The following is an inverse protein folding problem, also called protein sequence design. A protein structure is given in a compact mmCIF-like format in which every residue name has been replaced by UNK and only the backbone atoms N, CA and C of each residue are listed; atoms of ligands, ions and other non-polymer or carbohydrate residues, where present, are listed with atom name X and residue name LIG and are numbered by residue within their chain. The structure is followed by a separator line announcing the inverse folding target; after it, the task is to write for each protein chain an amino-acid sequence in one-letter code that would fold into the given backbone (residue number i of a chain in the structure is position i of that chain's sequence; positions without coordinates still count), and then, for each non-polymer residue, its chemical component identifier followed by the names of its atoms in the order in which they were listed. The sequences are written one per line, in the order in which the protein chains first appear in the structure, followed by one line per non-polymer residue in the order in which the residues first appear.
data_IF_992771565258
#
_entry.id   IF_992771565258
#
_cell.length_a   1.000
_cell.length_b   1.000
_cell.length_c   1.000
_cell.angle_alpha   90.00
_cell.angle_beta   90.00
_cell.angle_gamma   90.00
#
_symmetry.space_group_name_H-M   'P 1'
#
loop_
_entity.id
_entity.type
_entity.pdbx_description
1 polymer ?
#
# COMPACT_ATOMS: atom_id res chain seq x y z
N UNK A 1 11.79 -15.39 2.53
CA UNK A 1 11.52 -14.21 2.61
C UNK A 1 10.06 -13.59 1.81
N UNK A 2 9.76 -12.76 2.82
CA UNK A 2 8.66 -12.46 1.62
C UNK A 2 8.73 -11.37 0.89
N UNK A 3 7.78 -10.95 -0.20
CA UNK A 3 8.47 -9.68 -1.37
C UNK A 3 6.74 -9.09 -1.40
N UNK A 4 6.93 -7.85 -1.37
CA UNK A 4 5.84 -7.24 -2.20
C UNK A 4 6.05 -5.99 -3.05
N UNK A 5 4.88 -5.89 -3.93
CA UNK A 5 5.01 -4.75 -4.74
C UNK A 5 3.95 -3.96 -5.07
N UNK A 6 3.81 -2.65 -5.64
CA UNK A 6 2.41 -2.36 -6.07
C UNK A 6 2.62 -1.10 -6.82
N UNK A 7 1.64 -0.98 -7.95
CA UNK A 7 1.81 0.47 -8.60
C UNK A 7 1.32 1.44 -8.33
N UNK A 8 2.38 2.34 -7.58
CA UNK A 8 1.58 3.69 -6.83
C UNK A 8 0.87 4.47 -8.23
N UNK A 9 1.25 4.17 -9.70
CA UNK A 9 0.77 5.46 -10.73
C UNK A 9 -0.61 5.36 -10.40
N UNK A 10 -1.00 3.81 -10.83
CA UNK A 10 -2.30 3.69 -11.19
C UNK A 10 -3.00 3.50 -9.83
N UNK A 11 -2.73 3.75 -8.71
CA UNK A 11 -3.54 3.71 -7.68
C UNK A 11 -3.90 5.35 -6.76
N UNK A 12 -3.11 5.85 -7.30
CA UNK A 12 -2.97 7.82 -7.12
C UNK A 12 -3.64 8.27 -8.17
N UNK A 13 -3.84 7.61 -9.53
CA UNK A 13 -4.60 8.19 -10.88
C UNK A 13 -3.34 9.13 -10.94
N UNK A 14 -2.26 8.74 -11.51
CA UNK A 14 -1.31 9.79 -12.02
C UNK A 14 -1.32 10.12 -13.12
N UNK A 15 -0.91 11.40 -13.98
CA UNK A 15 -0.81 11.03 -15.59
C UNK A 15 0.12 10.65 -15.96
N UNK A 16 0.32 9.71 -16.95
CA UNK A 16 1.48 9.08 -17.23
C UNK A 16 2.59 10.10 -17.39
N UNK A 17 2.77 11.42 -18.05
CA UNK A 17 3.86 12.31 -18.01
C UNK A 17 4.28 13.07 -17.26
N UNK A 18 3.29 13.19 -16.20
CA UNK A 18 3.32 13.58 -14.59
C UNK A 18 5.11 12.96 -13.91
N UNK A 19 5.43 13.55 -13.00
CA UNK A 19 6.94 13.07 -11.91
C UNK A 19 6.27 13.14 -10.75
N UNK A 20 5.41 12.72 -10.19
CA UNK A 20 4.78 12.54 -9.01
C UNK A 20 6.12 11.98 -7.92
N UNK A 21 6.41 13.03 -6.36
CA UNK A 21 7.07 12.34 -5.84
C UNK A 21 6.28 12.13 -4.62
N UNK A 22 6.69 10.88 -3.61
CA UNK A 22 6.31 10.21 -3.29
C UNK A 22 6.62 9.67 -1.48
N UNK A 23 6.00 10.10 -0.85
CA UNK A 23 6.89 9.36 0.72
C UNK A 23 6.70 8.10 1.27
N UNK A 24 7.21 7.20 1.57
CA UNK A 24 6.60 6.15 2.41
C UNK A 24 6.75 5.74 3.84
N UNK A 25 5.92 5.34 4.74
CA UNK A 25 5.87 5.34 5.99
C UNK A 25 5.54 4.06 6.41
N UNK A 26 6.11 3.37 7.31
CA UNK A 26 5.94 2.16 7.96
C UNK A 26 4.52 2.25 9.13
N UNK A 27 3.57 2.00 9.45
CA UNK A 27 3.01 2.12 10.70
C UNK A 27 2.12 0.58 11.03
N UNK A 28 1.04 0.53 11.88
CA UNK A 28 0.42 -0.14 12.57
C UNK A 28 -0.98 -0.54 11.21
N UNK A 29 -0.85 -1.31 11.65
CA UNK A 29 -2.46 -1.94 10.53
C UNK A 29 -3.09 -2.78 11.02
N UNK A 30 -4.89 -2.49 11.58
CA UNK A 30 -4.93 -3.85 12.45
C UNK A 30 -6.32 -4.43 12.11
N UNK A 31 -6.39 -5.60 10.69
CA UNK A 31 -7.14 -5.86 9.92
C UNK A 31 -7.47 -7.35 10.52
N UNK A 32 -8.94 -7.48 10.19
CA UNK A 32 -9.75 -8.75 10.63
C UNK A 32 -8.87 -9.38 9.47
N UNK A 33 -8.74 -10.94 9.85
CA UNK A 33 -8.65 -11.90 8.69
C UNK A 33 -10.10 -12.08 8.12
N UNK A 34 -10.12 -12.16 6.39
CA UNK A 34 -10.71 -12.01 5.74
C UNK A 34 -10.77 -13.12 4.34
N UNK A 35 -11.57 -14.54 4.49
CA UNK A 35 -11.39 -15.68 4.12
C UNK A 35 -10.32 -16.71 4.42
N UNK A 36 -9.47 -16.98 3.55
CA UNK A 36 -8.47 -17.52 3.60
C UNK A 36 -7.10 -16.24 3.60
N UNK A 37 -7.51 -14.77 3.11
CA UNK A 37 -6.36 -13.82 3.59
C UNK A 37 -5.79 -13.50 5.09
N UNK A 38 -4.95 -13.42 5.26
CA UNK A 38 -4.36 -13.07 6.68
C UNK A 38 -3.52 -11.79 6.49
N UNK A 39 -3.15 -10.74 7.28
CA UNK A 39 -2.63 -9.83 7.10
C UNK A 39 -1.86 -9.82 8.19
N UNK A 40 -0.61 -8.74 8.02
CA UNK A 40 0.30 -8.72 9.32
C UNK A 40 -0.29 -7.80 10.44
N UNK A 41 0.20 -7.58 11.00
CA UNK A 41 -0.46 -5.87 12.04
C UNK A 41 0.39 -4.80 11.56
N UNK A 42 1.46 -4.43 10.73
CA UNK A 42 2.01 -3.65 9.90
C UNK A 42 1.36 -3.02 8.74
N UNK A 43 1.47 -2.12 8.37
CA UNK A 43 1.56 -1.74 7.01
C UNK A 43 2.08 -0.42 6.20
N UNK A 44 1.99 -0.09 4.91
CA UNK A 44 2.57 0.98 4.88
C UNK A 44 1.61 2.08 4.52
N UNK A 45 1.84 3.36 4.37
CA UNK A 45 1.17 4.42 4.09
C UNK A 45 2.03 5.02 3.38
N UNK A 46 1.77 5.40 1.94
CA UNK A 46 2.00 6.01 0.88
C UNK A 46 1.76 7.42 0.31
N UNK A 47 2.33 8.18 0.60
CA UNK A 47 1.56 9.74 0.03
C UNK A 47 2.00 10.47 -1.09
N UNK A 48 1.28 10.13 -1.88
CA UNK A 48 1.48 11.03 -3.18
C UNK A 48 1.60 12.80 -2.86
N UNK A 49 2.64 13.64 -2.95
CA UNK A 49 3.29 14.76 -2.38
C UNK A 49 2.93 15.86 -3.62
N UNK A 50 2.13 15.59 -4.26
CA UNK A 50 1.75 17.00 -5.22
C UNK A 50 -0.16 16.72 -5.09
N UNK A 51 -0.51 15.81 -4.54
CA UNK A 51 -1.95 15.56 -4.60
C UNK A 51 -2.34 15.76 -3.29
N UNK A 52 -1.22 15.83 -2.54
CA UNK A 52 -1.96 15.62 -0.85
C UNK A 52 -2.78 13.92 -0.12
N UNK A 53 -2.85 13.14 -1.58
CA UNK A 53 -3.52 11.98 -0.99
C UNK A 53 -2.43 10.99 -0.46
N UNK A 54 -2.82 10.36 0.41
CA UNK A 54 -2.45 8.76 1.34
C UNK A 54 -3.19 8.10 1.14
N UNK A 55 -2.47 6.72 0.78
CA UNK A 55 -3.26 5.71 0.82
C UNK A 55 -2.64 4.57 1.07
N UNK A 56 -3.35 3.65 2.01
CA UNK A 56 -2.72 2.58 3.24
C UNK A 56 -2.79 1.55 2.73
N UNK A 57 -1.32 0.67 2.66
CA UNK A 57 -1.64 -1.21 2.20
C UNK A 57 -1.57 -1.87 2.73
N UNK A 58 -1.93 -2.73 3.37
CA UNK A 58 -1.49 -4.00 3.85
C UNK A 58 -0.93 -5.16 3.83
N UNK A 59 -0.01 -5.58 4.05
CA UNK A 59 0.53 -7.12 3.99
C UNK A 59 -0.61 -8.06 3.96
N UNK A 60 -0.74 -8.61 2.82
CA UNK A 60 -1.23 -9.97 2.59
C UNK A 60 -0.20 -10.82 2.75
N UNK A 61 -0.19 -12.30 3.80
CA UNK A 61 0.42 -13.18 3.56
C UNK A 61 -0.55 -14.60 3.60
N UNK A 62 0.14 -15.78 3.39
CA UNK A 62 -0.21 -16.84 3.75
C UNK A 62 1.03 -17.57 4.66
N UNK A 63 0.55 -18.51 5.51
CA UNK A 63 1.64 -19.48 6.00
C UNK A 63 1.37 -20.80 5.51
N UNK A 64 2.79 -20.45 4.42
CA UNK A 64 3.49 -22.01 3.90
C UNK A 64 4.57 -21.83 3.52
N UNK A 65 5.54 -23.02 3.47
CA UNK A 65 6.88 -23.00 4.19
C UNK A 65 7.72 -23.36 2.16
N UNK A 66 6.79 -22.95 1.23
CA UNK A 66 7.41 -23.26 -0.20
C UNK A 66 7.60 -21.30 -0.33
N UNK A 67 8.80 -21.50 -1.06
CA UNK A 67 9.12 -19.99 -1.77
C UNK A 67 7.50 -19.57 -2.53
N UNK A 68 7.34 -18.16 -2.04
CA UNK A 68 6.69 -17.31 -2.29
C UNK A 68 6.71 -16.56 -3.63
N UNK A 69 6.18 -15.72 -4.81
CA UNK A 69 6.44 -15.06 -5.37
C UNK A 69 6.12 -13.67 -4.76
N UNK A 70 6.39 -12.76 -5.38
CA UNK A 70 6.21 -11.37 -4.99
C UNK A 70 4.79 -11.40 -4.82
N UNK A 71 3.99 -10.68 -3.82
CA UNK A 71 2.59 -10.56 -3.12
C UNK A 71 2.13 -8.51 -4.07
N UNK A 72 1.33 -8.49 -4.46
CA UNK A 72 0.81 -7.15 -4.43
C UNK A 72 0.12 -7.23 -3.03
N UNK A 73 0.61 -5.89 -2.56
CA UNK A 73 0.15 -4.84 -1.07
C UNK A 73 -1.39 -4.46 -1.84
N UNK A 74 -2.34 -4.34 -0.76
CA UNK A 74 -3.57 -4.47 -0.97
C UNK A 74 -3.97 -3.01 -0.34
N UNK A 75 -4.48 -2.36 -1.33
CA UNK A 75 -4.93 -1.06 -0.67
C UNK A 75 -5.93 -0.98 0.40
N UNK A 76 -6.37 -0.46 1.03
CA UNK A 76 -7.15 -0.56 2.32
C UNK A 76 -7.81 0.74 2.76
N UNK A 77 -7.20 2.02 3.04
CA UNK A 77 -7.85 2.93 3.13
C UNK A 77 -7.47 4.03 1.96
N UNK A 78 -7.78 5.69 1.99
CA UNK A 78 -7.51 6.46 1.29
C UNK A 78 -7.87 7.66 2.06
N UNK A 79 -7.22 8.67 2.55
CA UNK A 79 -7.06 10.13 2.66
C UNK A 79 -6.68 11.40 2.37
N UNK A 80 -6.57 12.33 2.68
CA UNK A 80 -6.30 13.57 2.22
C UNK A 80 -5.11 14.17 3.48
N UNK A 81 -4.33 14.73 3.22
CA UNK A 81 -3.55 14.62 4.69
C UNK A 81 -3.15 16.02 4.73
N UNK A 82 -3.76 16.77 3.41
CA UNK A 82 -4.22 18.71 2.75
C UNK A 82 -4.89 18.59 1.82
N UNK A 83 -4.70 19.66 1.47
CA UNK A 83 -5.57 20.31 0.05
C UNK A 83 -4.67 20.34 -1.08
N UNK A 84 -4.10 19.46 -2.37
CA UNK A 84 -3.95 20.60 -3.01
C UNK A 84 -4.39 21.64 -3.57
N UNK A 85 -3.40 22.37 -3.93
CA UNK A 85 -3.23 24.11 -3.98
C UNK A 85 -3.57 24.09 -5.88
#
# INVERSE_FOLDING_TARGET
TYAYFRNLAADFGVDPTAKPHYVIVSGDVSLPAQGRAQFAEGGLYVGEMSSGMVICYAFSFVFNNAPAAPQQLIPVDRFQFRQAQ
#
